data_IF_140449716236
#
_entry.id   IF_140449716236
#
_cell.length_a   1.000
_cell.length_b   1.000
_cell.length_c   1.000
_cell.angle_alpha   90.00
_cell.angle_beta   90.00
_cell.angle_gamma   90.00
#
_symmetry.space_group_name_H-M   'P 1'
#
loop_
_entity.id
_entity.type
_entity.pdbx_description
1 polymer ?
#
# COMPACT_ATOMS: atom_id res chain seq x y z
N UNK A 1 -53.03 -30.19 -19.10
CA UNK A 1 -53.07 -28.64 -18.60
C UNK A 1 -51.51 -28.35 -17.37
N UNK A 2 -52.35 -29.47 -15.91
CA UNK A 2 -51.19 -29.50 -15.17
C UNK A 2 -49.93 -29.53 -15.45
N UNK A 3 -49.28 -30.46 -16.55
CA UNK A 3 -48.29 -31.08 -16.35
C UNK A 3 -47.31 -30.22 -17.23
N UNK A 4 -47.83 -29.18 -17.79
CA UNK A 4 -46.97 -27.81 -18.87
C UNK A 4 -46.33 -26.80 -17.28
N UNK A 5 -46.90 -26.62 -16.55
CA UNK A 5 -46.96 -25.86 -15.65
C UNK A 5 -46.01 -26.27 -14.49
N UNK A 6 -45.46 -27.32 -14.57
CA UNK A 6 -44.70 -27.86 -13.72
C UNK A 6 -43.32 -27.55 -14.16
N UNK A 7 -42.99 -28.06 -16.06
CA UNK A 7 -42.19 -27.86 -16.83
C UNK A 7 -41.29 -26.34 -16.41
N UNK A 8 -42.56 -25.65 -16.57
CA UNK A 8 -42.06 -24.28 -16.60
C UNK A 8 -41.74 -23.78 -15.52
N UNK A 9 -42.16 -24.16 -14.32
CA UNK A 9 -41.42 -23.97 -12.80
C UNK A 9 -40.39 -24.05 -12.68
N UNK A 10 -39.79 -25.52 -13.19
CA UNK A 10 -38.45 -26.18 -13.02
C UNK A 10 -37.78 -25.62 -13.71
N UNK A 11 -38.18 -25.03 -14.91
CA UNK A 11 -37.34 -24.30 -15.89
C UNK A 11 -36.48 -22.82 -15.31
N UNK A 12 -37.68 -22.14 -14.81
CA UNK A 12 -37.48 -21.09 -14.32
C UNK A 12 -36.87 -21.20 -12.96
N UNK A 13 -37.08 -22.21 -12.14
CA UNK A 13 -36.11 -22.22 -10.79
C UNK A 13 -34.51 -22.45 -11.17
N UNK A 14 -34.53 -23.28 -12.36
CA UNK A 14 -32.89 -23.69 -12.79
C UNK A 14 -32.05 -22.06 -13.10
N UNK A 15 -32.73 -21.49 -13.92
CA UNK A 15 -32.70 -20.24 -13.91
C UNK A 15 -32.34 -19.52 -13.13
N UNK A 16 -32.98 -19.62 -12.28
CA UNK A 16 -32.94 -18.54 -10.76
C UNK A 16 -31.94 -19.23 -9.84
N UNK A 17 -31.73 -20.31 -9.68
CA UNK A 17 -30.31 -20.91 -8.96
C UNK A 17 -29.05 -20.74 -9.66
N UNK A 18 -28.77 -20.54 -11.19
CA UNK A 18 -28.17 -20.50 -11.93
C UNK A 18 -27.25 -19.10 -12.22
N UNK A 19 -28.35 -17.71 -12.36
CA UNK A 19 -27.86 -16.81 -11.83
C UNK A 19 -27.58 -16.34 -10.27
N UNK A 20 -28.43 -16.87 -9.20
CA UNK A 20 -27.68 -16.86 -8.04
C UNK A 20 -26.23 -17.44 -7.64
N UNK A 21 -26.05 -18.35 -8.81
CA UNK A 21 -24.41 -19.09 -8.14
C UNK A 21 -23.58 -17.98 -8.84
N UNK A 22 -23.83 -17.24 -9.82
CA UNK A 22 -23.15 -16.51 -10.61
C UNK A 22 -22.97 -15.37 -9.42
N UNK A 23 -23.94 -14.54 -9.26
CA UNK A 23 -23.81 -13.10 -8.24
C UNK A 23 -23.48 -14.05 -7.25
N UNK A 24 -23.44 -15.31 -6.37
CA UNK A 24 -22.42 -15.38 -5.58
C UNK A 24 -21.10 -15.55 -5.65
N UNK A 25 -20.27 -15.81 -6.59
CA UNK A 25 -19.25 -16.41 -7.31
C UNK A 25 -18.45 -14.71 -7.34
N UNK A 26 -19.30 -14.05 -7.72
CA UNK A 26 -18.78 -12.82 -8.05
C UNK A 26 -18.49 -11.76 -7.03
N UNK A 27 -19.27 -11.94 -5.88
CA UNK A 27 -19.50 -11.20 -5.05
C UNK A 27 -17.89 -11.87 -4.11
N UNK A 28 -17.60 -13.32 -4.28
CA UNK A 28 -16.67 -13.66 -3.35
C UNK A 28 -15.37 -12.96 -3.67
N UNK A 29 -15.26 -13.04 -5.31
CA UNK A 29 -14.26 -12.48 -6.46
C UNK A 29 -14.23 -11.12 -5.64
N UNK A 30 -15.16 -9.95 -5.08
CA UNK A 30 -15.30 -8.68 -4.93
C UNK A 30 -14.27 -8.50 -3.73
N UNK A 31 -14.95 -9.35 -2.13
CA UNK A 31 -14.21 -9.06 -1.62
C UNK A 31 -13.24 -10.09 -1.68
N UNK A 32 -12.56 -10.79 -2.29
CA UNK A 32 -11.08 -10.96 -2.26
C UNK A 32 -10.55 -10.56 -2.76
N UNK A 33 -10.33 -9.63 -3.64
CA UNK A 33 -9.63 -8.69 -3.98
C UNK A 33 -10.07 -7.24 -3.64
N UNK A 34 -10.92 -7.30 -2.79
CA UNK A 34 -11.11 -5.91 -1.98
C UNK A 34 -10.12 -6.07 -0.67
N UNK A 35 -9.82 -7.42 -0.03
CA UNK A 35 -9.04 -7.80 1.21
C UNK A 35 -7.56 -7.85 0.79
N UNK A 36 -7.44 -8.55 -0.68
CA UNK A 36 -6.19 -8.59 -1.08
C UNK A 36 -5.24 -7.09 -1.00
N UNK A 37 -6.15 -6.04 -1.47
CA UNK A 37 -5.77 -4.75 -1.65
C UNK A 37 -5.90 -4.27 -0.41
N UNK A 38 -6.38 -4.52 0.78
CA UNK A 38 -6.21 -3.71 1.87
C UNK A 38 -5.17 -4.48 2.54
N UNK A 39 -4.88 -5.79 2.57
CA UNK A 39 -3.64 -6.28 2.95
C UNK A 39 -2.36 -5.70 2.53
N UNK A 40 -2.27 -5.37 0.95
CA UNK A 40 -1.15 -4.74 0.40
C UNK A 40 -0.54 -3.44 0.72
N UNK A 41 -1.54 -2.95 1.22
CA UNK A 41 -1.59 -1.19 1.90
C UNK A 41 -1.00 -0.97 3.37
N UNK A 42 -1.89 -2.02 4.00
CA UNK A 42 -1.53 -2.34 5.50
C UNK A 42 -0.09 -3.08 5.76
N UNK A 43 0.36 -3.78 4.92
CA UNK A 43 2.02 -4.46 4.94
C UNK A 43 3.12 -3.13 4.70
N UNK A 44 2.86 -2.18 3.86
CA UNK A 44 4.23 -1.01 3.60
C UNK A 44 3.67 -0.22 4.68
N UNK A 45 2.45 0.11 5.38
CA UNK A 45 2.44 0.94 6.28
C UNK A 45 3.11 0.08 7.50
N UNK A 46 3.20 -0.58 7.49
CA UNK A 46 3.56 -1.39 8.98
C UNK A 46 5.01 -1.74 8.95
N UNK A 47 6.08 -1.81 7.51
CA UNK A 47 7.25 -1.75 7.11
C UNK A 47 7.95 -0.48 7.31
N UNK A 48 6.75 0.53 6.90
CA UNK A 48 7.49 2.18 6.86
C UNK A 48 7.87 2.13 8.38
N UNK A 49 6.55 1.57 9.87
CA UNK A 49 6.63 2.02 11.07
C UNK A 49 7.88 0.96 11.87
N UNK A 50 8.17 -0.13 11.49
CA UNK A 50 8.91 -1.36 11.71
C UNK A 50 9.94 -0.56 11.28
N UNK A 51 10.78 -0.39 10.11
CA UNK A 51 12.29 0.68 9.91
C UNK A 51 12.41 1.69 10.35
N UNK A 52 11.42 2.69 10.66
CA UNK A 52 11.73 3.58 11.36
C UNK A 52 12.01 3.75 13.28
N UNK A 53 11.57 2.49 13.43
CA UNK A 53 11.90 2.03 15.02
C UNK A 53 13.39 1.65 14.89
N UNK A 54 13.84 1.38 13.37
CA UNK A 54 15.20 0.59 13.70
C UNK A 54 16.24 1.74 13.14
N UNK A 55 15.93 2.71 12.65
CA UNK A 55 16.89 3.57 12.04
C UNK A 55 17.43 4.78 13.37
N UNK A 56 18.93 4.75 13.38
CA UNK A 56 18.99 5.77 14.70
C UNK A 56 19.86 6.53 13.48
N UNK A 57 19.73 7.44 13.84
CA UNK A 57 19.80 8.64 13.33
C UNK A 57 20.77 9.61 14.40
N UNK A 58 21.90 9.84 14.05
CA UNK A 58 23.58 11.02 14.70
C UNK A 58 23.27 11.86 14.00
N UNK A 59 23.91 13.04 14.30
CA UNK A 59 24.35 14.10 13.42
C UNK A 59 24.79 14.16 12.10
N UNK A 60 25.66 13.35 11.91
CA UNK A 60 25.98 13.07 10.64
C UNK A 60 26.01 11.75 9.73
N UNK A 61 25.13 10.60 10.54
CA UNK A 61 24.98 9.41 9.75
C UNK A 61 23.81 9.08 10.31
N UNK A 62 23.14 8.21 9.24
CA UNK A 62 21.74 7.93 9.28
C UNK A 62 22.31 5.84 9.02
N UNK A 63 22.26 5.17 10.28
CA UNK A 63 22.00 3.64 10.55
C UNK A 63 20.97 2.79 10.12
N UNK A 64 20.77 1.89 9.14
CA UNK A 64 19.87 0.84 9.22
C UNK A 64 20.43 -0.06 9.25
N UNK A 65 19.81 -1.17 9.68
CA UNK A 65 19.87 -2.17 10.10
C UNK A 65 19.98 -3.33 8.94
N UNK A 66 20.87 -4.41 8.50
CA UNK A 66 21.30 -4.45 7.18
C UNK A 66 19.76 -5.87 6.70
N UNK A 67 19.48 -6.10 7.94
CA UNK A 67 17.91 -6.90 7.23
C UNK A 67 17.27 -6.14 7.13
N UNK A 68 17.04 -4.83 7.27
CA UNK A 68 16.01 -3.72 7.17
C UNK A 68 16.30 -3.64 5.46
N UNK A 69 17.67 -3.48 5.08
CA UNK A 69 18.04 -3.06 3.85
C UNK A 69 17.12 -4.08 2.89
N UNK A 70 17.27 -5.27 3.25
CA UNK A 70 17.40 -6.63 2.44
C UNK A 70 15.87 -6.68 1.86
N UNK A 71 14.84 -6.24 3.42
CA UNK A 71 13.58 -6.42 3.01
C UNK A 71 12.80 -4.88 2.44
N UNK A 72 13.49 -4.22 2.23
CA UNK A 72 13.29 -2.87 1.07
C UNK A 72 13.47 -3.57 0.07
N UNK A 73 14.51 -3.83 -0.25
CA UNK A 73 14.86 -4.82 -1.46
C UNK A 73 13.85 -5.76 -2.25
N UNK A 74 13.40 -6.77 -1.24
CA UNK A 74 12.46 -8.13 -1.59
C UNK A 74 11.47 -7.15 -1.49
N UNK A 75 10.62 -6.39 -0.87
CA UNK A 75 9.69 -5.51 -0.96
C UNK A 75 9.64 -4.93 -2.27
N UNK A 76 10.33 -4.28 -3.13
CA UNK A 76 10.61 -3.28 -3.98
C UNK A 76 10.49 -1.79 -3.48
N UNK A 77 10.82 -1.71 -2.61
CA UNK A 77 10.71 -0.66 -1.26
C UNK A 77 11.97 0.19 -1.74
N UNK A 78 11.31 1.81 -1.17
CA UNK A 78 12.60 2.65 -0.89
C UNK A 78 12.54 3.44 -0.27
N UNK A 79 13.68 4.03 0.49
CA UNK A 79 13.49 4.86 1.84
C UNK A 79 14.47 6.15 1.59
N UNK A 80 13.70 6.99 1.83
CA UNK A 80 14.14 8.49 2.33
C UNK A 80 14.02 8.96 3.47
N UNK A 81 15.12 9.19 3.93
CA UNK A 81 15.46 10.47 5.39
C UNK A 81 15.55 12.12 5.37
N UNK A 82 14.27 12.83 5.42
CA UNK A 82 14.77 14.11 5.11
C UNK A 82 14.85 14.74 6.62
N UNK A 83 15.39 15.97 6.83
CA UNK A 83 15.95 17.05 7.74
C UNK A 83 14.14 17.64 7.89
N UNK A 84 13.50 17.63 8.64
CA UNK A 84 12.11 18.16 8.72
C UNK A 84 12.87 19.59 8.87
N UNK A 85 13.60 20.24 9.06
CA UNK A 85 13.73 22.11 9.42
C UNK A 85 13.87 22.55 8.08
N UNK A 86 14.72 21.59 7.01
CA UNK A 86 15.27 22.32 5.83
C UNK A 86 14.86 21.31 4.60
N UNK A 87 13.96 20.40 4.19
CA UNK A 87 13.13 19.37 3.63
C UNK A 87 14.31 18.76 3.08
N UNK A 88 15.99 18.63 3.50
CA UNK A 88 17.02 18.03 2.55
C UNK A 88 16.89 16.79 3.10
N UNK A 89 17.34 16.11 2.30
CA UNK A 89 17.81 14.36 2.04
C UNK A 89 18.61 14.16 2.62
N UNK A 90 19.20 13.72 3.96
CA UNK A 90 20.17 13.03 4.38
C UNK A 90 19.93 11.80 4.77
N UNK A 91 19.48 10.94 3.93
CA UNK A 91 19.50 9.64 3.59
C UNK A 91 18.61 9.12 2.08
N UNK A 92 19.13 8.09 1.63
CA UNK A 92 18.49 7.43 0.25
C UNK A 92 18.36 5.99 0.35
N UNK A 93 17.71 4.88 0.41
CA UNK A 93 18.14 3.47 -0.25
C UNK A 93 17.02 3.53 -1.22
N UNK A 94 17.41 3.00 -2.13
CA UNK A 94 17.02 2.44 -3.99
C UNK A 94 16.11 3.70 -3.95
N UNK A 95 15.65 4.86 -3.78
CA UNK A 95 15.24 5.99 -4.25
C UNK A 95 15.29 6.32 -5.67
N UNK A 96 14.52 5.86 -6.64
CA UNK A 96 14.29 6.07 -8.17
C UNK A 96 14.86 7.89 -8.18
N UNK A 97 15.36 8.06 -9.23
CA UNK A 97 16.18 9.60 -9.51
C UNK A 97 15.24 10.53 -10.26
N UNK A 98 14.02 9.86 -10.60
CA UNK A 98 13.06 10.81 -10.79
C UNK A 98 12.35 11.70 -9.66
N UNK A 99 12.64 10.96 -8.17
CA UNK A 99 12.38 11.30 -6.94
C UNK A 99 13.30 12.58 -6.56
N UNK A 100 13.26 13.45 -6.03
CA UNK A 100 13.68 14.99 -6.26
C UNK A 100 14.90 14.32 -4.58
N UNK A 101 15.72 15.54 -4.28
CA UNK A 101 16.69 15.26 -3.17
C UNK A 101 15.84 16.35 -2.16
N UNK A 102 15.22 18.00 -2.70
CA UNK A 102 15.25 18.70 -1.69
C UNK A 102 13.59 18.49 -1.76
N UNK A 103 13.01 19.21 -1.08
CA UNK A 103 11.31 19.44 -0.82
C UNK A 103 11.29 20.46 -0.15
N UNK A 104 9.90 21.72 -0.12
CA UNK A 104 9.81 22.91 0.48
C UNK A 104 8.51 22.13 1.73
N UNK A 105 7.90 22.70 2.09
CA UNK A 105 7.03 22.44 2.80
C UNK A 105 5.83 22.26 2.47
N UNK A 106 4.92 22.72 1.26
CA UNK A 106 4.13 22.67 0.47
C UNK A 106 4.79 21.09 -0.32
N UNK A 107 5.40 20.33 -0.37
CA UNK A 107 6.02 19.35 -0.60
C UNK A 107 5.98 18.32 0.40
N UNK A 108 5.95 18.49 1.61
CA UNK A 108 6.09 17.36 2.36
C UNK A 108 4.67 17.35 2.80
N UNK A 109 4.00 18.23 2.49
CA UNK A 109 2.61 18.40 3.06
C UNK A 109 1.32 17.28 2.07
N UNK A 110 2.46 17.66 0.29
CA UNK A 110 2.04 16.50 -0.10
C UNK A 110 2.22 14.79 0.00
N UNK A 111 3.17 14.76 0.19
CA UNK A 111 3.02 13.46 1.24
C UNK A 111 2.62 12.59 1.90
N UNK A 112 1.65 13.60 2.61
CA UNK A 112 0.51 13.11 3.60
C UNK A 112 -0.38 12.64 2.80
N UNK A 113 -0.63 12.84 1.51
CA UNK A 113 -1.82 12.44 1.05
C UNK A 113 -1.10 11.08 0.05
N UNK A 114 -0.22 10.18 0.67
CA UNK A 114 0.49 9.01 -0.19
C UNK A 114 0.56 8.80 -1.44
N UNK A 115 1.56 10.02 -2.38
CA UNK A 115 1.64 10.15 -2.99
C UNK A 115 2.69 11.25 -3.46
N UNK A 116 3.86 10.84 -3.94
CA UNK A 116 5.56 11.12 -4.61
C UNK A 116 5.55 11.05 -5.62
N UNK A 117 5.54 11.98 -6.61
CA UNK A 117 6.06 11.69 -8.01
C UNK A 117 5.87 10.22 -8.30
N UNK A 118 4.64 10.19 -8.39
CA UNK A 118 3.36 9.05 -9.25
C UNK A 118 3.57 7.67 -8.07
N UNK A 119 4.56 7.61 -7.31
CA UNK A 119 5.21 6.75 -6.90
C UNK A 119 3.82 6.67 -4.88
N UNK A 120 3.73 5.37 -4.61
CA UNK A 120 2.58 5.99 -3.30
C UNK A 120 3.99 5.68 -2.27
N UNK A 121 3.90 6.70 -1.51
CA UNK A 121 4.60 7.08 -0.08
C UNK A 121 3.82 7.11 1.30
N UNK A 122 4.71 6.70 1.98
CA UNK A 122 3.99 6.42 3.37
C UNK A 122 5.37 7.17 4.69
N UNK A 123 4.96 8.38 5.18
CA UNK A 123 5.87 8.78 6.26
C UNK A 123 5.84 8.66 7.41
N UNK A 124 6.81 8.87 8.05
CA UNK A 124 6.48 8.71 9.81
C UNK A 124 8.05 9.76 10.01
N UNK A 125 7.22 10.36 10.82
CA UNK A 125 8.38 11.59 11.72
C UNK A 125 8.89 10.49 13.21
N UNK A 126 10.18 10.81 12.89
CA UNK A 126 11.06 10.91 14.10
C UNK A 126 11.79 11.74 14.58
N UNK A 127 11.65 12.62 15.68
CA UNK A 127 12.47 14.12 16.24
C UNK A 127 12.46 14.90 14.95
N UNK A 128 13.21 15.18 14.26
CA UNK A 128 14.16 16.38 13.49
C UNK A 128 14.11 15.82 12.01
N UNK A 129 13.10 14.47 12.05
CA UNK A 129 13.53 13.88 10.62
C UNK A 129 11.75 13.27 10.24
N UNK A 130 12.21 12.97 9.38
CA UNK A 130 11.15 12.59 7.93
C UNK A 130 11.09 11.16 7.47
#
# INVERSE_FOLDING_TARGET
>A
MIMNQTKILRYSLKKFIFFSIIIFITNIILIASFVFYIREKQTATETVKIISEHITITKNNVHIPKNDISSLKEQKLWLMVLDKQTGKQVYEQYKPTEVPSQFDYGDILQFCRYNLSDYPAFSQIQGNYI
#
